data_IF_853222889459
#
_entry.id   IF_853222889459
#
_cell.length_a   1.000
_cell.length_b   1.000
_cell.length_c   1.000
_cell.angle_alpha   90.00
_cell.angle_beta   90.00
_cell.angle_gamma   90.00
#
_symmetry.space_group_name_H-M   'P 1'
#
loop_
_entity.id
_entity.type
_entity.pdbx_description
1 polymer ?
#
# COMPACT_ATOMS: atom_id res chain seq x y z
N UNK A 1 10.15 -3.88 10.02
CA UNK A 1 9.16 -4.67 8.62
C UNK A 1 8.29 -5.55 8.83
N UNK A 2 6.95 -5.28 8.90
CA UNK A 2 5.87 -6.51 9.06
C UNK A 2 5.52 -6.65 7.12
N UNK A 3 5.35 -7.99 6.82
CA UNK A 3 5.10 -8.61 5.83
C UNK A 3 7.08 -8.07 4.48
N UNK A 4 7.31 -8.87 4.05
CA UNK A 4 8.83 -9.28 3.84
C UNK A 4 8.47 -9.75 2.49
N UNK A 5 7.40 -9.40 1.51
CA UNK A 5 6.84 -9.77 0.41
C UNK A 5 7.26 -8.64 -0.70
N UNK A 6 7.44 -8.43 -1.96
CA UNK A 6 7.58 -8.28 -2.75
C UNK A 6 7.93 -6.95 -2.75
N UNK A 7 6.89 -6.17 -2.34
CA UNK A 7 6.88 -4.58 -2.32
C UNK A 7 8.14 -4.22 -1.09
N UNK A 8 8.43 -5.17 -0.23
CA UNK A 8 9.61 -5.04 0.89
C UNK A 8 10.77 -5.03 0.48
N UNK A 9 10.95 -5.79 -0.44
CA UNK A 9 11.64 -6.29 -1.00
C UNK A 9 12.53 -5.41 -2.14
N UNK A 10 11.70 -4.87 -3.10
CA UNK A 10 12.17 -3.89 -4.42
C UNK A 10 12.03 -2.81 -3.92
N UNK A 11 11.49 -2.21 -2.67
CA UNK A 11 11.29 -0.78 -2.63
C UNK A 11 11.21 -0.24 -1.21
N UNK A 12 11.10 -0.77 -0.02
CA UNK A 12 11.20 -0.75 1.19
C UNK A 12 12.40 -0.82 1.90
N UNK A 13 12.72 -2.11 1.58
CA UNK A 13 14.28 -2.56 2.42
C UNK A 13 15.43 -1.52 1.20
N UNK A 14 15.46 -1.48 0.27
CA UNK A 14 16.64 -1.06 -0.30
C UNK A 14 17.03 0.40 -0.14
N UNK A 15 15.48 1.19 -0.10
CA UNK A 15 15.31 2.76 0.18
C UNK A 15 15.87 3.20 1.49
N UNK A 16 15.41 2.33 2.55
CA UNK A 16 15.86 2.13 3.65
C UNK A 16 17.10 1.98 4.43
N UNK A 17 17.84 0.87 3.60
CA UNK A 17 18.93 0.71 3.65
C UNK A 17 19.73 1.63 2.87
N UNK A 18 19.60 2.36 1.83
CA UNK A 18 20.23 3.73 1.34
C UNK A 18 20.03 4.63 2.14
N UNK A 19 19.29 5.04 2.90
CA UNK A 19 18.80 6.16 3.93
C UNK A 19 19.58 6.07 5.28
N UNK A 20 20.59 7.39 5.23
CA UNK A 20 21.26 7.50 6.80
C UNK A 20 20.91 7.88 7.70
N UNK A 21 19.39 8.22 7.94
CA UNK A 21 18.37 8.53 9.04
C UNK A 21 17.28 7.58 9.07
N UNK A 22 17.73 6.01 8.41
CA UNK A 22 17.27 5.29 8.44
C UNK A 22 17.58 3.60 9.15
N UNK A 23 16.76 2.99 10.08
CA UNK A 23 17.52 1.64 10.19
C UNK A 23 16.93 0.41 10.61
N UNK A 24 16.84 -0.82 10.03
CA UNK A 24 15.88 -1.93 10.09
C UNK A 24 16.54 -2.64 11.04
N UNK A 25 15.28 -2.77 12.48
CA UNK A 25 15.82 -3.40 12.86
C UNK A 25 15.36 -4.45 13.29
N UNK A 26 13.97 -4.76 13.03
CA UNK A 26 13.51 -6.03 13.02
C UNK A 26 12.51 -6.62 12.03
N UNK A 27 12.36 -7.39 11.85
CA UNK A 27 11.20 -8.13 10.67
C UNK A 27 10.24 -9.26 10.98
N UNK A 28 8.99 -9.39 10.59
CA UNK A 28 7.90 -10.24 10.46
C UNK A 28 7.26 -10.61 9.75
N UNK A 29 7.23 -11.82 8.69
CA UNK A 29 6.85 -12.10 8.16
C UNK A 29 5.79 -13.46 8.36
N UNK A 30 4.72 -14.05 7.64
CA UNK A 30 4.15 -15.66 7.99
C UNK A 30 5.00 -16.21 7.30
N UNK A 31 5.90 -15.93 6.71
CA UNK A 31 6.22 -17.42 5.88
C UNK A 31 8.28 -16.80 6.49
N UNK A 32 8.04 -17.12 8.15
CA UNK A 32 9.80 -17.12 8.60
C UNK A 32 10.57 -16.63 7.87
N UNK A 33 10.76 -18.22 6.82
CA UNK A 33 11.99 -18.36 5.98
C UNK A 33 12.49 -16.76 5.29
N UNK A 34 11.14 -15.84 4.62
CA UNK A 34 11.70 -15.20 4.07
C UNK A 34 11.94 -13.74 4.83
N UNK A 35 11.39 -14.01 6.39
CA UNK A 35 11.73 -12.83 7.01
C UNK A 35 13.41 -12.63 7.53
N UNK A 36 13.72 -14.22 7.50
CA UNK A 36 15.35 -14.36 8.15
C UNK A 36 16.34 -13.97 6.58
N UNK A 37 15.89 -14.63 5.92
CA UNK A 37 16.86 -14.30 4.02
C UNK A 37 16.77 -12.53 4.15
N UNK A 38 15.47 -11.91 4.81
CA UNK A 38 15.47 -10.09 4.60
C UNK A 38 16.76 -9.83 5.57
N UNK A 39 16.42 -10.45 7.00
CA UNK A 39 17.27 -10.08 8.09
C UNK A 39 19.22 -10.39 7.82
N UNK A 40 19.48 -11.57 6.86
CA UNK A 40 20.26 -11.98 6.65
C UNK A 40 20.94 -11.10 5.51
N UNK A 41 20.41 -10.47 4.87
CA UNK A 41 20.96 -9.09 3.81
C UNK A 41 20.56 -7.91 4.39
N UNK A 42 20.15 -7.83 5.16
CA UNK A 42 19.80 -6.13 6.36
C UNK A 42 20.10 -6.18 7.49
N UNK A 43 20.68 -7.14 7.77
CA UNK A 43 20.81 -6.92 9.40
C UNK A 43 19.67 -7.19 9.88
N UNK A 44 19.41 -7.02 11.59
CA UNK A 44 18.40 -7.02 12.05
C UNK A 44 17.96 -8.51 12.80
N UNK A 45 16.45 -8.24 13.85
CA UNK A 45 16.38 -9.55 14.26
C UNK A 45 15.22 -9.94 13.33
N UNK A 46 14.71 -11.14 13.64
CA UNK A 46 13.35 -11.98 12.92
C UNK A 46 12.53 -12.03 14.44
N UNK A 47 11.09 -11.80 14.63
CA UNK A 47 10.28 -11.98 15.32
C UNK A 47 9.29 -12.72 15.19
N UNK A 48 8.70 -13.91 16.09
CA UNK A 48 7.91 -14.84 15.75
C UNK A 48 6.70 -14.11 15.62
N UNK A 49 5.64 -13.03 15.77
CA UNK A 49 5.01 -12.60 15.72
C UNK A 49 5.41 -11.08 15.52
N UNK A 50 4.19 -10.19 14.86
CA UNK A 50 4.32 -8.62 14.60
C UNK A 50 4.05 -8.08 16.02
N UNK A 51 3.50 -8.89 16.67
CA UNK A 51 3.19 -8.09 18.21
C UNK A 51 4.42 -8.67 19.08
N UNK A 52 5.73 -9.23 18.58
CA UNK A 52 6.84 -9.14 19.61
C UNK A 52 7.47 -8.11 18.84
N UNK A 53 7.30 -7.99 17.40
CA UNK A 53 8.05 -6.74 17.17
C UNK A 53 7.62 -5.40 17.65
N UNK A 54 6.13 -5.24 17.57
CA UNK A 54 5.86 -3.96 18.48
C UNK A 54 6.21 -3.59 19.70
N UNK A 55 6.09 -4.99 20.63
CA UNK A 55 6.68 -4.72 22.18
C UNK A 55 8.40 -4.28 22.27
N UNK A 56 8.78 -4.41 21.05
CA UNK A 56 10.43 -3.84 21.22
C UNK A 56 10.74 -2.53 21.29
N UNK A 57 11.17 -2.23 22.39
CA UNK A 57 11.74 -0.88 22.88
C UNK A 57 12.82 0.36 21.31
N UNK A 58 13.60 -0.40 20.92
CA UNK A 58 14.38 -0.39 19.52
C UNK A 58 13.52 0.16 18.01
N UNK A 59 12.41 -0.02 17.84
CA UNK A 59 11.34 0.11 17.28
C UNK A 59 10.28 1.42 17.15
N UNK A 60 11.02 2.20 16.48
CA UNK A 60 10.30 3.59 16.77
C UNK A 60 9.07 3.53 15.35
N UNK A 61 9.29 3.41 14.22
CA UNK A 61 8.28 2.91 13.21
C UNK A 61 8.47 1.78 12.71
N UNK A 62 6.86 1.37 12.09
CA UNK A 62 7.15 0.17 11.38
C UNK A 62 6.40 0.46 9.74
N UNK A 63 6.79 0.12 8.60
CA UNK A 63 6.15 -0.40 7.41
C UNK A 63 4.98 -1.60 7.71
N UNK A 64 4.58 -1.15 6.95
CA UNK A 64 3.38 -2.56 6.81
C UNK A 64 3.21 -3.28 5.53
N UNK A 65 3.68 -4.04 4.82
CA UNK A 65 3.84 -4.48 3.39
C UNK A 65 2.93 -5.66 3.36
N UNK A 66 2.06 -5.80 4.18
CA UNK A 66 0.95 -7.11 4.09
C UNK A 66 0.26 -7.37 2.84
N UNK A 67 -1.04 -8.32 2.89
CA UNK A 67 -2.24 -8.35 1.99
C UNK A 67 -3.05 -7.47 2.81
N UNK A 68 -4.11 -6.59 2.03
CA UNK A 68 -4.74 -5.96 2.21
C UNK A 68 -5.81 -5.99 2.98
N UNK A 69 -6.18 -6.80 3.71
CA UNK A 69 -7.32 -7.21 4.65
C UNK A 69 -5.96 -6.87 6.03
N UNK A 70 -5.23 -6.78 6.21
CA UNK A 70 -4.88 -7.36 7.59
C UNK A 70 -3.63 -6.01 7.58
N UNK A 71 -4.24 -4.78 6.73
CA UNK A 71 -3.58 -3.06 6.66
C UNK A 71 -4.29 -2.51 7.92
N UNK A 72 -5.32 -3.13 8.26
CA UNK A 72 -5.77 -1.98 9.13
C UNK A 72 -5.64 -2.64 10.52
N UNK A 73 -6.11 -3.68 11.03
CA UNK A 73 -5.67 -4.52 12.07
C UNK A 73 -4.29 -4.43 12.38
N UNK A 74 -3.61 -4.10 11.78
CA UNK A 74 -2.06 -4.58 12.27
C UNK A 74 -1.53 -2.62 12.33
N UNK A 75 -2.23 -2.08 11.14
CA UNK A 75 -1.84 -0.63 11.65
C UNK A 75 -1.99 -0.13 12.85
N UNK A 76 -3.56 -0.26 13.33
CA UNK A 76 -3.64 0.02 14.60
C UNK A 76 -3.30 -0.32 15.48
N UNK A 77 -2.83 -1.51 15.89
CA UNK A 77 -2.21 -2.12 16.54
C UNK A 77 -0.77 -1.51 17.11
N UNK A 78 -0.40 -1.41 15.91
CA UNK A 78 1.21 -0.39 15.80
C UNK A 78 0.97 0.95 16.52
N UNK A 79 -0.25 1.63 16.32
CA UNK A 79 -0.47 3.11 16.87
C UNK A 79 -0.76 3.10 18.04
N UNK A 80 -1.46 1.94 18.72
CA UNK A 80 -1.51 1.65 19.76
C UNK A 80 -0.60 0.87 20.51
N UNK A 81 0.51 0.31 20.01
CA UNK A 81 1.79 0.02 20.87
C UNK A 81 2.49 1.39 20.43
N UNK A 82 2.35 2.70 20.23
CA UNK A 82 3.39 3.85 19.96
C UNK A 82 4.18 3.61 18.90
N UNK A 83 4.07 3.12 18.16
CA UNK A 83 4.75 2.93 16.95
C UNK A 83 4.39 4.04 15.26
N UNK A 84 5.04 4.52 15.20
CA UNK A 84 4.50 5.61 13.84
C UNK A 84 4.53 4.78 12.51
N UNK A 85 4.01 4.20 11.64
CA UNK A 85 2.89 3.78 10.93
C UNK A 85 3.10 4.15 8.84
N UNK A 86 3.86 3.72 8.26
CA UNK A 86 3.96 3.39 6.85
C UNK A 86 3.25 2.37 6.42
N UNK A 87 1.95 2.34 6.43
CA UNK A 87 1.06 1.29 5.57
C UNK A 87 1.07 1.56 3.73
N UNK A 88 0.87 0.05 3.53
CA UNK A 88 1.34 0.46 2.28
C UNK A 88 -0.63 0.24 1.87
N UNK A 89 -0.53 0.45 0.38
CA UNK A 89 -1.95 1.34 -0.48
C UNK A 89 -2.52 -0.20 -0.62
N UNK A 90 -3.74 -0.25 -0.55
CA UNK A 90 -4.86 0.71 0.06
C UNK A 90 -4.33 0.58 1.52
N UNK A 91 -4.89 1.69 1.97
CA UNK A 91 -5.25 2.07 3.34
C UNK A 91 -5.65 0.98 3.85
N UNK A 92 -6.90 0.83 3.63
CA UNK A 92 -7.45 -0.14 4.31
C UNK A 92 -8.88 -0.92 3.46
N UNK A 93 -9.53 -1.79 3.90
CA UNK A 93 -10.77 -2.51 2.80
C UNK A 93 -11.93 -1.96 3.04
N UNK A 94 -12.18 -1.21 3.87
CA UNK A 94 -13.49 -0.27 4.18
C UNK A 94 -12.96 0.90 5.12
N UNK A 95 -13.96 2.18 4.55
CA UNK A 95 -14.11 3.55 5.05
C UNK A 95 -14.09 3.31 6.74
N UNK A 96 -14.79 2.33 7.25
CA UNK A 96 -14.77 2.37 8.80
C UNK A 96 -13.20 1.89 9.57
N UNK A 97 -12.70 1.20 8.42
CA UNK A 97 -11.13 0.85 8.98
C UNK A 97 -10.12 2.01 8.86
N UNK A 98 -10.78 2.59 7.58
CA UNK A 98 -9.41 3.86 7.43
C UNK A 98 -9.90 4.58 8.63
N UNK A 99 -11.30 5.12 8.98
CA UNK A 99 -11.24 5.92 10.39
C UNK A 99 -10.41 5.81 11.21
N UNK A 100 -10.92 4.37 11.78
CA UNK A 100 -10.39 3.64 12.90
C UNK A 100 -8.72 3.79 13.41
N UNK A 101 -8.31 3.55 11.65
CA UNK A 101 -6.46 3.91 11.80
C UNK A 101 -6.22 5.18 12.33
N UNK A 102 -6.95 6.04 11.61
CA UNK A 102 -6.79 7.93 11.92
C UNK A 102 -6.62 8.47 13.14
N UNK A 103 -8.63 7.47 13.54
CA UNK A 103 -8.56 8.05 15.00
C UNK A 103 -7.75 7.05 16.16
N UNK A 104 -6.80 6.17 15.84
CA UNK A 104 -5.73 5.47 16.23
C UNK A 104 -4.63 6.34 16.41
N UNK A 105 -4.10 6.73 15.47
CA UNK A 105 -2.95 7.76 15.00
C UNK A 105 -3.30 9.09 15.99
N UNK A 106 -4.35 9.81 15.56
CA UNK A 106 -4.68 10.65 17.08
C UNK A 106 -4.38 10.71 18.16
N UNK A 107 -5.48 9.52 18.61
CA UNK A 107 -5.08 9.44 19.98
C UNK A 107 -3.76 8.81 20.58
N UNK A 108 -3.00 8.23 20.05
CA UNK A 108 -1.86 8.27 20.47
C UNK A 108 -0.94 9.18 19.79
N UNK A 109 -1.16 10.08 19.69
CA UNK A 109 0.07 11.31 19.00
C UNK A 109 0.77 10.57 17.86
N UNK A 110 0.85 9.41 17.16
CA UNK A 110 1.70 9.30 16.16
C UNK A 110 1.10 9.36 14.60
N UNK A 111 2.59 8.91 14.41
CA UNK A 111 1.99 9.75 12.57
C UNK A 111 1.63 7.89 11.59
N UNK A 112 0.72 8.61 10.74
CA UNK A 112 0.12 7.06 9.92
C UNK A 112 0.39 8.03 8.29
N UNK A 113 1.05 7.06 7.96
CA UNK A 113 1.25 7.37 6.21
C UNK A 113 0.81 6.69 5.42
N UNK A 114 0.62 6.86 4.68
CA UNK A 114 0.04 5.73 3.40
C UNK A 114 0.78 5.68 1.77
N UNK A 115 1.15 4.56 1.66
CA UNK A 115 1.97 4.41 0.85
C UNK A 115 1.63 4.97 -0.67
N UNK A 116 0.88 6.14 -0.91
CA UNK A 116 0.90 6.50 -1.84
C UNK A 116 2.47 7.22 -2.69
N UNK A 117 3.35 6.55 -3.26
CA UNK A 117 4.14 6.83 -3.65
C UNK A 117 4.23 7.74 -5.04
N UNK A 118 3.34 7.55 -5.83
CA UNK A 118 3.02 8.65 -7.13
C UNK A 118 3.60 10.27 -7.07
N UNK A 119 2.68 10.64 -5.78
CA UNK A 119 2.92 11.90 -5.30
C UNK A 119 4.29 12.43 -5.42
N UNK A 120 5.39 11.29 -5.48
CA UNK A 120 6.54 11.82 -5.45
C UNK A 120 7.20 11.78 -6.48
N UNK A 121 6.91 10.80 -7.43
CA UNK A 121 7.31 11.05 -8.57
C UNK A 121 7.97 12.12 -9.47
N UNK A 122 8.97 12.86 -9.61
CA UNK A 122 9.79 13.94 -10.46
C UNK A 122 8.92 14.44 -11.42
N UNK A 123 7.71 13.29 -12.23
CA UNK A 123 7.10 13.67 -13.24
C UNK A 123 6.02 14.54 -12.83
N UNK A 124 5.17 13.94 -11.54
CA UNK A 124 3.50 13.69 -11.31
C UNK A 124 4.29 15.30 -10.16
N UNK A 125 5.68 15.69 -9.85
CA UNK A 125 5.34 16.79 -8.98
C UNK A 125 5.68 18.15 -10.15
N UNK A 126 6.52 17.98 -11.09
CA UNK A 126 6.35 19.02 -11.93
C UNK A 126 4.82 19.37 -12.58
N UNK A 127 4.32 18.33 -13.06
CA UNK A 127 2.98 18.26 -13.42
C UNK A 127 1.82 19.19 -12.59
N UNK A 128 2.16 19.33 -11.27
CA UNK A 128 1.55 19.80 -9.76
C UNK A 128 2.40 21.19 -9.98
N UNK A 129 2.80 21.45 -10.10
CA UNK A 129 4.01 22.96 -10.09
C UNK A 129 3.05 23.43 -11.28
N UNK A 130 2.89 22.97 -12.09
CA UNK A 130 2.30 23.60 -13.92
C UNK A 130 1.50 24.27 -13.28
N UNK A 131 0.22 23.21 -12.97
CA UNK A 131 -1.32 23.58 -12.39
C UNK A 131 -1.34 24.13 -11.45
N UNK A 132 -0.77 24.24 -10.24
CA UNK A 132 -0.22 25.33 -8.78
C UNK A 132 -0.07 26.62 -9.40
N UNK A 133 0.82 26.80 -10.95
CA UNK A 133 1.14 28.20 -11.39
C UNK A 133 0.08 28.95 -12.67
N UNK A 134 -1.32 27.92 -12.66
CA UNK A 134 -2.03 28.56 -13.38
C UNK A 134 -1.91 28.83 -15.08
N UNK A 135 -1.11 27.89 -15.30
CA UNK A 135 -0.10 27.99 -16.63
C UNK A 135 -1.28 27.44 -17.78
N UNK A 136 -2.25 26.79 -17.38
CA UNK A 136 -3.20 25.93 -18.07
C UNK A 136 -4.26 26.36 -17.72
N UNK A 137 -5.06 27.14 -16.62
CA UNK A 137 -6.24 27.64 -16.52
C UNK A 137 -6.96 27.03 -15.55
N UNK A 138 -8.32 27.03 -15.35
CA UNK A 138 -8.71 25.84 -14.53
C UNK A 138 -9.27 24.46 -15.06
N UNK A 139 -8.76 23.72 -14.82
CA UNK A 139 -8.74 21.85 -15.06
C UNK A 139 -10.36 22.05 -15.08
N UNK A 140 -10.92 21.96 -16.19
CA UNK A 140 -12.05 21.33 -16.49
C UNK A 140 -12.77 19.60 -16.32
N UNK A 141 -11.50 18.92 -16.76
CA UNK A 141 -11.25 17.34 -17.00
C UNK A 141 -10.05 16.96 -16.79
N UNK A 142 -10.38 16.01 -16.31
CA UNK A 142 -9.36 14.94 -16.04
C UNK A 142 -9.19 13.79 -16.62
N UNK A 143 -8.33 12.82 -17.55
CA UNK A 143 -8.36 11.68 -18.07
C UNK A 143 -6.97 11.13 -17.73
N UNK A 144 -7.24 9.43 -16.67
CA UNK A 144 -6.24 9.02 -16.49
C UNK A 144 -6.62 7.42 -16.88
N UNK A 145 -5.21 6.86 -16.93
CA UNK A 145 -5.37 5.12 -17.45
C UNK A 145 -4.15 4.51 -16.76
N UNK A 146 -4.20 3.34 -16.37
CA UNK A 146 -3.16 2.91 -15.62
C UNK A 146 -3.82 1.36 -15.81
N UNK A 147 -2.83 0.86 -16.66
CA UNK A 147 -2.84 -0.78 -16.41
C UNK A 147 -1.69 -1.45 -17.17
N UNK A 148 -1.38 -2.97 -16.29
CA UNK A 148 -0.48 -3.58 -16.45
C UNK A 148 -0.60 -5.62 -17.37
N UNK A 149 0.31 -6.25 -17.27
CA UNK A 149 0.01 -7.36 -17.43
C UNK A 149 -0.52 -8.25 -16.31
N UNK A 150 -0.62 -7.56 -15.16
CA UNK A 150 -1.47 -8.20 -13.94
C UNK A 150 -0.36 -8.45 -12.76
N UNK A 151 -0.87 -9.00 -11.28
CA UNK A 151 0.38 -9.40 -10.37
C UNK A 151 1.16 -10.85 -10.32
N UNK A 152 -0.15 -11.26 -11.46
CA UNK A 152 0.99 -12.48 -11.65
C UNK A 152 2.66 -12.57 -11.27
N UNK A 153 3.35 -11.70 -12.04
CA UNK A 153 4.37 -11.60 -12.12
C UNK A 153 5.11 -10.91 -10.98
N UNK A 154 4.63 -10.04 -10.19
CA UNK A 154 4.77 -9.81 -8.74
C UNK A 154 4.49 -10.29 -7.74
N UNK A 155 4.05 -11.53 -7.45
CA UNK A 155 3.94 -12.11 -6.40
C UNK A 155 5.04 -13.05 -6.37
N UNK A 156 6.09 -13.16 -4.88
CA UNK A 156 6.84 -14.03 -4.50
C UNK A 156 6.74 -15.69 -4.28
N UNK A 157 5.51 -15.97 -4.31
CA UNK A 157 4.88 -17.20 -3.70
C UNK A 157 4.28 -17.79 -5.23
N UNK A 158 4.33 -19.11 -5.01
CA UNK A 158 3.38 -19.54 -6.26
C UNK A 158 1.85 -19.17 -5.83
N UNK A 159 1.21 -18.61 -7.09
CA UNK A 159 0.25 -18.27 -7.14
C UNK A 159 0.06 -16.36 -6.61
N UNK A 160 -1.06 -16.25 -6.22
CA UNK A 160 -1.15 -14.71 -6.48
C UNK A 160 -1.95 -14.38 -5.46
N UNK A 161 -1.99 -13.84 -3.80
CA UNK A 161 -2.94 -12.99 -3.02
C UNK A 161 -3.62 -12.32 -3.36
N UNK A 162 -3.42 -11.55 -4.83
CA UNK A 162 -4.20 -10.67 -5.51
C UNK A 162 -5.64 -11.17 -6.13
N UNK A 163 -5.06 -12.15 -6.05
CA UNK A 163 -6.80 -12.88 -6.47
C UNK A 163 -7.57 -13.65 -5.70
N UNK A 164 -7.45 -13.83 -4.59
CA UNK A 164 -8.17 -14.15 -3.60
C UNK A 164 -8.54 -13.32 -2.57
N UNK A 165 -10.04 -12.98 -2.89
CA UNK A 165 -11.06 -12.05 -2.61
C UNK A 165 -10.82 -11.67 -1.20
N UNK A 166 -10.62 -12.91 -0.20
CA UNK A 166 -10.20 -12.99 0.78
C UNK A 166 -9.61 -11.96 1.32
N UNK A 167 -7.89 -11.88 0.69
CA UNK A 167 -6.88 -11.00 1.32
C UNK A 167 -7.11 -9.85 0.49
N UNK A 168 -7.16 -9.98 -0.78
CA UNK A 168 -7.19 -8.57 -1.48
C UNK A 168 -8.20 -7.68 -1.63
N UNK A 169 -9.45 -8.32 -0.98
CA UNK A 169 -10.80 -7.41 -1.25
C UNK A 169 -11.02 -7.43 -2.70
N UNK A 170 -10.59 -6.37 -3.30
CA UNK A 170 -10.94 -5.64 -4.51
C UNK A 170 -9.58 -6.10 -5.83
N UNK A 171 -9.95 -5.96 -6.88
CA UNK A 171 -8.72 -6.29 -7.74
C UNK A 171 -8.23 -5.27 -7.90
N UNK A 172 -8.46 -5.00 -9.84
CA UNK A 172 -7.13 -3.86 -10.46
C UNK A 172 -7.82 -2.48 -9.53
N UNK A 173 -9.28 -2.31 -9.54
CA UNK A 173 -9.60 -0.86 -9.07
C UNK A 173 -9.29 -0.85 -7.53
N UNK A 174 -8.21 -0.80 -6.65
CA UNK A 174 -8.18 -1.20 -5.43
C UNK A 174 -6.20 -1.30 -5.47
N UNK A 175 -5.95 -2.03 -6.34
CA UNK A 175 -4.29 -2.10 -6.64
C UNK A 175 -3.98 -1.05 -7.47
N UNK A 176 -4.41 -0.56 -8.71
CA UNK A 176 -4.29 0.25 -9.60
C UNK A 176 -4.79 1.61 -9.38
N UNK A 177 -5.99 1.28 -9.62
CA UNK A 177 -7.01 2.28 -9.25
C UNK A 177 -6.58 3.38 -8.42
N UNK A 178 -6.53 2.72 -7.42
CA UNK A 178 -6.51 4.10 -6.02
C UNK A 178 -5.12 4.64 -6.26
N UNK A 179 -4.13 4.21 -7.27
CA UNK A 179 -2.92 5.50 -7.43
C UNK A 179 -4.03 6.13 -8.05
N UNK A 180 -4.40 6.64 -9.35
CA UNK A 180 -4.66 7.62 -9.69
C UNK A 180 -5.83 8.70 -9.64
N UNK A 181 -6.54 8.02 -8.04
CA UNK A 181 -8.28 8.59 -7.54
C UNK A 181 -6.93 9.23 -6.58
N UNK A 182 -5.92 8.67 -5.96
CA UNK A 182 -4.93 9.14 -4.74
C UNK A 182 -4.37 10.55 -5.84
N UNK A 183 -3.81 10.55 -7.19
CA UNK A 183 -2.98 11.42 -7.67
C UNK A 183 -3.76 12.42 -8.32
N UNK A 184 -5.11 11.98 -8.86
CA UNK A 184 -6.06 13.25 -9.19
C UNK A 184 -6.44 14.04 -8.30
N UNK A 185 -6.86 13.75 -6.98
CA UNK A 185 -6.77 14.01 -5.82
C UNK A 185 -5.50 15.35 -5.31
N UNK A 186 -4.53 14.95 -5.57
CA UNK A 186 -3.17 15.30 -5.21
C UNK A 186 -2.65 16.61 -6.27
N UNK A 187 -2.99 16.82 -7.46
CA UNK A 187 -2.76 17.31 -8.71
C UNK A 187 -3.56 18.36 -8.48
N UNK A 188 -4.98 18.27 -8.31
CA UNK A 188 -6.14 18.87 -8.45
C UNK A 188 -6.34 20.10 -7.13
N UNK A 189 -5.85 19.07 -5.65
CA UNK A 189 -5.90 19.72 -4.73
C UNK A 189 -7.37 19.84 -4.09
N UNK A 190 -8.62 18.66 -4.72
CA UNK A 190 -9.94 18.86 -4.73
C UNK A 190 -9.90 17.16 -4.37
N UNK A 191 -11.28 16.83 -3.69
CA UNK A 191 -11.54 16.09 -3.57
C UNK A 191 -12.97 15.06 -4.71
N UNK A 192 -12.56 14.10 -4.82
CA UNK A 192 -13.67 13.18 -5.32
C UNK A 192 -15.16 13.44 -4.40
N UNK A 193 -15.99 13.89 -5.33
CA UNK A 193 -17.10 13.60 -4.39
C UNK A 193 -18.71 13.23 -4.91
N UNK A 194 -18.08 13.08 -5.95
CA UNK A 194 -19.50 11.63 -6.92
C UNK A 194 -18.48 10.60 -7.23
N UNK A 195 -18.84 9.60 -7.78
CA UNK A 195 -18.27 8.97 -9.26
C UNK A 195 -19.25 7.76 -9.55
N UNK A 196 -19.53 7.62 -10.95
CA UNK A 196 -20.01 6.12 -11.39
C UNK A 196 -19.10 5.22 -11.68
N UNK A 197 -18.62 4.08 -11.65
CA UNK A 197 -18.09 2.70 -11.72
C UNK A 197 -18.58 1.67 -12.38
N UNK A 198 -18.15 0.95 -13.33
CA UNK A 198 -17.98 -0.11 -13.89
C UNK A 198 -16.89 -0.86 -13.69
N UNK A 199 -17.04 -1.69 -12.62
CA UNK A 199 -15.98 -2.69 -12.10
C UNK A 199 -16.20 -4.35 -12.90
N UNK A 200 -15.47 -4.75 -13.24
CA UNK A 200 -16.04 -5.95 -14.22
C UNK A 200 -14.17 -6.99 -14.16
N UNK A 201 -15.31 -8.74 -14.11
CA UNK A 201 -13.71 -9.81 -14.26
C UNK A 201 -13.68 -10.08 -16.02
N UNK A 202 -12.88 -9.67 -16.60
CA UNK A 202 -13.20 -10.17 -18.24
C UNK A 202 -12.53 -10.85 -18.64
N UNK A 203 -10.84 -11.44 -18.10
CA UNK A 203 -9.97 -12.16 -18.49
C UNK A 203 -8.75 -13.14 -17.67
N UNK A 204 -8.75 -12.49 -16.63
CA UNK A 204 -8.10 -13.21 -15.32
C UNK A 204 -8.63 -14.28 -14.79
N UNK A 205 -7.86 -15.33 -14.90
CA UNK A 205 -8.72 -16.77 -14.41
C UNK A 205 -7.37 -17.44 -13.39
N UNK A 206 -8.51 -18.04 -12.20
CA UNK A 206 -7.52 -18.75 -11.44
C UNK A 206 -6.89 -20.48 -11.74
N UNK A 207 -6.36 -20.44 -11.34
CA UNK A 207 -5.80 -22.21 -11.37
C UNK A 207 -6.41 -23.25 -12.66
N UNK A 208 -7.59 -23.01 -11.83
CA UNK A 208 -8.92 -23.98 -12.76
C UNK A 208 -9.53 -23.16 -13.88
N UNK A 209 -9.25 -22.18 -14.22
CA UNK A 209 -9.76 -21.55 -15.55
C UNK A 209 -10.58 -20.94 -15.34
N UNK A 210 -11.37 -20.78 -14.08
CA UNK A 210 -12.74 -19.71 -13.92
C UNK A 210 -12.66 -18.58 -14.20
N UNK A 211 -13.23 -17.25 -14.13
CA UNK A 211 -12.85 -16.15 -13.82
C UNK A 211 -12.86 -15.52 -12.57
N UNK A 212 -11.12 -15.00 -12.38
CA UNK A 212 -10.91 -14.46 -10.64
C UNK A 212 -12.23 -13.73 -9.85
N UNK A 213 -12.21 -14.28 -8.79
CA UNK A 213 -13.21 -13.54 -7.74
C UNK A 213 -13.13 -12.28 -7.47
N UNK A 214 -12.45 -11.24 -8.03
CA UNK A 214 -12.23 -9.88 -7.96
C UNK A 214 -11.75 -9.25 -9.69
N UNK A 215 -12.27 -8.08 -9.28
CA UNK A 215 -12.27 -7.09 -10.82
C UNK A 215 -10.60 -7.13 -11.09
N UNK A 216 -10.84 -7.27 -12.52
CA UNK A 216 -9.47 -6.93 -13.60
C UNK A 216 -9.45 -6.13 -14.02
N UNK A 217 -10.79 -5.04 -14.22
CA UNK A 217 -11.09 -3.87 -15.12
C UNK A 217 -11.97 -2.99 -14.47
N UNK A 218 -11.85 -1.76 -14.47
CA UNK A 218 -12.47 -0.95 -13.72
C UNK A 218 -12.40 0.36 -15.10
N UNK A 219 -13.82 1.21 -14.85
CA UNK A 219 -13.80 2.33 -15.73
C UNK A 219 -14.80 3.30 -14.60
N UNK A 220 -14.07 4.14 -14.13
CA UNK A 220 -15.20 5.46 -13.06
C UNK A 220 -14.72 6.73 -13.64
N UNK A 221 -15.85 7.54 -13.80
CA UNK A 221 -16.17 8.47 -13.61
C UNK A 221 -16.39 9.13 -12.59
#
# INVERSE_FOLDING_TARGET
>A
IIGCGKIAQVRHLPEYAANPNAQVVAYHDKNRARAEEMAAQYGGVVCDSYFDLLNRDDVDAVSICVENRSHAEISTAALYAGKHVLCEKPMAVTLAECESMVAAAERNGRHLMVGHNMRFDPVHRRAKQLLDSGVIGDVITFRAVLGNAGPEGWSVDEGTWFFDKNKAALGALSDMGIHKVDLIQYLLGQKVIETTAKVVTLNKRDSEGNLIGVDDNALCI
#
